data_IF_796109469421
#
_entry.id   IF_796109469421
#
_cell.length_a   1.000
_cell.length_b   1.000
_cell.length_c   1.000
_cell.angle_alpha   90.00
_cell.angle_beta   90.00
_cell.angle_gamma   90.00
#
_symmetry.space_group_name_H-M   'P 1'
#
loop_
_entity.id
_entity.type
_entity.pdbx_description
1 polymer ?
#
# COMPACT_ATOMS: atom_id res chain seq x y z
N UNK A 1 6.29 22.95 15.92
CA UNK A 1 6.95 22.54 16.52
C UNK A 1 6.38 21.18 17.23
N UNK A 2 6.98 20.31 18.33
CA UNK A 2 6.59 19.07 19.24
C UNK A 2 7.23 19.36 19.88
N UNK A 3 7.32 20.05 21.34
CA UNK A 3 8.03 19.76 22.75
C UNK A 3 7.78 18.21 23.15
N UNK A 4 9.23 17.99 24.19
CA UNK A 4 9.06 16.46 25.29
C UNK A 4 8.23 16.52 25.74
N UNK A 5 7.07 17.85 26.16
CA UNK A 5 6.01 17.51 26.95
C UNK A 5 4.92 17.73 26.28
N UNK A 6 4.57 17.83 25.22
CA UNK A 6 3.61 18.09 24.12
C UNK A 6 2.40 16.52 24.21
N UNK A 7 1.04 16.84 24.45
CA UNK A 7 0.29 15.39 24.78
C UNK A 7 0.18 15.41 23.23
N UNK A 8 0.28 13.95 23.07
CA UNK A 8 0.47 13.41 21.70
C UNK A 8 -1.17 13.78 21.26
N UNK A 9 -2.13 13.53 22.04
CA UNK A 9 -3.76 13.38 21.77
C UNK A 9 -3.88 14.71 21.92
N UNK A 10 -3.95 15.92 22.11
CA UNK A 10 -4.58 17.28 22.37
C UNK A 10 -3.45 17.89 21.02
N UNK A 11 -2.72 17.10 20.29
CA UNK A 11 -1.94 17.82 19.01
C UNK A 11 -2.77 16.89 17.78
N UNK A 12 -4.04 16.14 18.18
CA UNK A 12 -4.72 15.65 17.44
C UNK A 12 -4.29 14.17 17.17
N UNK A 13 -3.20 13.34 18.13
CA UNK A 13 -3.05 12.00 17.76
C UNK A 13 -4.09 11.12 17.48
N UNK A 14 -4.48 10.03 17.20
CA UNK A 14 -4.93 9.38 17.09
C UNK A 14 -4.91 7.41 16.76
N UNK A 15 -5.35 6.56 17.09
CA UNK A 15 -4.86 5.08 16.71
C UNK A 15 -4.13 4.80 15.98
N UNK A 16 -4.96 5.65 14.80
CA UNK A 16 -3.87 5.07 13.52
C UNK A 16 -2.38 5.79 13.62
N UNK A 17 -2.44 7.01 14.08
CA UNK A 17 -1.01 8.09 14.47
C UNK A 17 -0.25 7.22 15.67
N UNK A 18 -1.15 6.74 16.21
CA UNK A 18 -0.76 5.74 17.45
C UNK A 18 0.64 4.59 16.56
N UNK A 19 -0.12 4.18 15.79
CA UNK A 19 0.42 2.65 15.54
C UNK A 19 1.73 3.04 14.29
N UNK A 20 1.28 4.21 13.78
CA UNK A 20 2.44 4.79 12.59
C UNK A 20 3.98 5.37 13.39
N UNK A 21 3.59 6.03 14.70
CA UNK A 21 4.68 6.10 15.70
C UNK A 21 5.22 4.87 15.55
N UNK A 22 4.45 3.83 16.36
CA UNK A 22 5.65 2.29 17.16
C UNK A 22 6.28 2.02 15.88
N UNK A 23 5.42 2.21 14.40
CA UNK A 23 6.48 1.30 13.39
C UNK A 23 7.28 2.14 13.08
N UNK A 24 7.66 3.30 13.08
CA UNK A 24 8.54 4.39 12.83
C UNK A 24 9.68 4.17 13.89
N UNK A 25 9.29 4.44 15.15
CA UNK A 25 9.74 4.08 16.08
C UNK A 25 10.47 3.14 16.08
N UNK A 26 10.06 1.37 15.49
CA UNK A 26 10.99 0.45 15.74
C UNK A 26 11.91 0.32 14.06
N UNK A 27 11.46 0.67 13.49
CA UNK A 27 11.79 1.03 12.07
C UNK A 27 13.91 1.72 12.53
N UNK A 28 13.22 2.76 13.43
CA UNK A 28 14.77 3.10 14.08
C UNK A 28 15.78 2.30 15.49
N UNK A 29 14.79 0.93 15.42
CA UNK A 29 15.53 0.54 16.79
C UNK A 29 14.69 0.95 17.96
N UNK A 30 13.86 1.51 18.41
CA UNK A 30 13.22 1.83 19.09
C UNK A 30 11.58 1.00 19.37
N UNK A 31 11.66 0.22 20.28
CA UNK A 31 10.67 -0.66 20.50
C UNK A 31 9.10 0.39 21.92
N UNK A 32 8.42 0.28 20.88
CA UNK A 32 6.94 0.95 21.69
C UNK A 32 6.19 0.21 21.61
N UNK A 33 5.24 -0.16 22.30
CA UNK A 33 3.72 -0.58 22.30
C UNK A 33 2.48 0.69 22.50
N UNK A 34 1.38 0.12 21.75
CA UNK A 34 0.23 0.70 21.59
C UNK A 34 -0.05 1.59 23.12
N UNK A 35 -0.40 0.01 24.26
CA UNK A 35 -0.07 0.17 25.60
C UNK A 35 0.09 1.51 26.19
N UNK A 36 1.61 1.78 25.49
CA UNK A 36 2.59 2.38 26.65
C UNK A 36 2.11 3.84 25.67
N UNK A 37 1.79 4.04 24.67
CA UNK A 37 1.89 5.51 23.99
C UNK A 37 0.81 5.94 24.44
N UNK A 38 -0.32 5.07 24.80
CA UNK A 38 -1.93 5.77 25.46
C UNK A 38 -1.78 5.83 26.86
N UNK A 39 -0.51 5.31 27.51
CA UNK A 39 -0.23 5.68 29.22
C UNK A 39 0.74 6.22 29.06
N UNK A 40 1.62 7.32 28.45
CA UNK A 40 2.60 7.50 28.36
C UNK A 40 2.50 8.76 26.99
N UNK A 41 1.64 9.70 27.34
CA UNK A 41 1.08 10.61 25.90
C UNK A 41 2.17 11.76 25.53
N UNK A 42 3.78 11.56 25.89
CA UNK A 42 4.43 12.86 25.70
C UNK A 42 5.63 12.19 25.16
N UNK A 43 6.61 12.62 24.39
CA UNK A 43 7.82 12.25 24.18
C UNK A 43 8.67 12.13 25.37
N UNK A 44 8.69 12.73 26.11
CA UNK A 44 9.30 12.42 27.23
C UNK A 44 9.25 11.42 28.05
N UNK A 45 7.68 10.91 28.46
CA UNK A 45 7.47 10.21 29.44
C UNK A 45 7.60 8.83 28.60
N UNK A 46 7.13 8.99 27.20
CA UNK A 46 7.64 8.22 25.58
C UNK A 46 9.16 6.76 25.98
N UNK A 47 9.96 8.18 26.19
CA UNK A 47 11.26 7.89 26.14
C UNK A 47 11.85 7.17 27.35
N UNK A 48 11.06 7.11 28.81
CA UNK A 48 11.17 6.68 29.78
C UNK A 48 11.06 4.66 30.13
N UNK A 49 10.17 4.56 28.83
CA UNK A 49 9.44 3.42 28.98
C UNK A 49 10.02 2.60 27.23
N UNK A 50 10.58 3.74 26.71
CA UNK A 50 11.36 3.19 25.19
C UNK A 50 11.96 1.87 25.65
N UNK A 51 12.50 1.09 25.06
CA UNK A 51 13.15 -0.13 24.58
C UNK A 51 14.40 0.05 23.35
N UNK A 52 15.84 -0.14 23.41
CA UNK A 52 16.56 0.06 22.62
C UNK A 52 16.22 -1.21 22.25
N UNK A 53 15.98 -1.81 20.68
CA UNK A 53 16.47 -3.09 20.18
C UNK A 53 17.32 -3.16 18.82
N UNK A 54 18.34 -4.20 19.09
CA UNK A 54 19.36 -4.30 18.44
C UNK A 54 18.73 -4.35 16.62
N UNK A 55 18.66 -2.96 15.89
CA UNK A 55 18.33 -3.43 14.67
C UNK A 55 18.56 -4.91 14.11
N UNK A 56 18.07 -6.12 14.25
CA UNK A 56 18.03 -7.02 13.53
C UNK A 56 18.09 -6.76 11.68
N UNK A 57 18.91 -7.24 10.76
CA UNK A 57 19.09 -7.15 9.64
C UNK A 57 17.98 -7.81 9.36
N UNK A 58 17.31 -7.11 8.90
CA UNK A 58 16.26 -7.63 7.34
C UNK A 58 16.71 -8.32 6.84
N UNK A 59 16.16 -9.82 7.60
CA UNK A 59 16.88 -10.73 6.64
C UNK A 59 15.90 -10.81 5.21
N UNK A 60 16.70 -10.75 4.19
CA UNK A 60 16.09 -10.75 3.00
C UNK A 60 14.97 -11.75 3.14
N UNK A 61 13.62 -11.33 3.36
CA UNK A 61 11.84 -11.98 3.48
C UNK A 61 11.94 -12.37 1.86
N UNK A 62 12.01 -14.30 1.66
CA UNK A 62 11.60 -14.50 0.58
C UNK A 62 10.74 -14.07 0.14
N UNK A 63 9.96 -14.34 -0.94
CA UNK A 63 8.57 -13.60 -1.43
C UNK A 63 7.66 -14.92 -1.30
N UNK A 64 6.53 -14.01 -0.60
CA UNK A 64 5.81 -15.42 -0.21
C UNK A 64 5.09 -15.93 -1.08
N UNK A 65 4.54 -17.51 -1.16
CA UNK A 65 4.57 -18.13 -2.42
C UNK A 65 3.20 -19.31 -1.30
N UNK A 66 2.69 -19.83 -1.96
CA UNK A 66 1.42 -20.58 -1.92
C UNK A 66 0.17 -20.40 -1.79
N UNK A 67 -0.22 -20.99 -1.38
CA UNK A 67 -2.23 -21.10 -0.87
C UNK A 67 -1.83 -20.49 0.38
N UNK A 68 -2.59 -20.01 1.43
CA UNK A 68 -3.06 -19.95 2.78
C UNK A 68 -4.53 -19.43 2.79
N UNK A 69 -5.16 -19.84 4.28
CA UNK A 69 -6.52 -19.95 4.60
C UNK A 69 -6.74 -18.61 4.72
N UNK A 70 -8.33 -18.00 4.55
CA UNK A 70 -8.52 -16.72 4.29
C UNK A 70 -8.43 -16.01 5.43
N UNK A 71 -8.24 -14.40 5.95
CA UNK A 71 -8.12 -13.51 6.79
C UNK A 71 -9.74 -13.67 6.66
N UNK A 72 -10.38 -13.30 8.53
CA UNK A 72 -11.69 -13.49 8.95
C UNK A 72 -12.51 -12.40 7.81
N UNK A 73 -11.79 -11.10 7.65
CA UNK A 73 -12.50 -10.36 6.62
C UNK A 73 -12.81 -10.98 5.42
N UNK A 74 -11.65 -11.63 4.84
CA UNK A 74 -11.77 -12.19 3.47
C UNK A 74 -12.62 -13.36 3.49
N UNK A 75 -13.07 -14.03 4.52
CA UNK A 75 -13.96 -15.06 4.54
C UNK A 75 -15.22 -14.26 4.49
N UNK A 76 -15.68 -13.35 5.69
CA UNK A 76 -17.01 -12.81 5.55
C UNK A 76 -17.25 -12.35 4.30
N UNK A 77 -16.02 -11.61 3.53
CA UNK A 77 -16.68 -10.75 1.71
C UNK A 77 -17.40 -11.91 1.20
N UNK A 78 -16.76 -13.16 1.15
CA UNK A 78 -16.96 -14.44 0.44
C UNK A 78 -18.06 -14.88 0.54
N UNK A 79 -18.73 -14.88 1.99
CA UNK A 79 -19.75 -15.17 2.43
C UNK A 79 -21.57 -14.41 1.90
N UNK A 80 -20.73 -12.88 1.88
CA UNK A 80 -21.95 -11.97 0.91
C UNK A 80 -22.07 -12.04 0.04
N UNK A 81 -23.47 -12.57 -0.82
CA UNK A 81 -23.83 -12.34 -2.21
C UNK A 81 -23.68 -11.02 -2.82
N UNK A 82 -22.82 -10.34 -3.80
CA UNK A 82 -22.45 -9.38 -4.07
C UNK A 82 -21.85 -10.23 -5.93
N UNK A 83 -22.75 -9.36 -6.36
CA UNK A 83 -22.85 -8.74 -7.59
C UNK A 83 -21.43 -8.30 -8.22
N UNK A 84 -20.83 -9.12 -9.16
CA UNK A 84 -19.38 -8.99 -10.27
C UNK A 84 -18.39 -8.49 -8.62
N UNK A 85 -17.84 -9.60 -7.80
CA UNK A 85 -17.36 -9.10 -6.50
C UNK A 85 -15.88 -8.88 -6.62
N UNK A 86 -15.58 -8.95 -8.57
CA UNK A 86 -14.18 -8.26 -8.86
C UNK A 86 -14.00 -6.83 -8.55
N UNK A 87 -15.28 -6.02 -9.04
CA UNK A 87 -15.39 -4.63 -8.42
C UNK A 87 -15.74 -4.02 -7.35
N UNK A 88 -14.78 -4.33 -6.08
CA UNK A 88 -14.75 -4.00 -5.13
C UNK A 88 -13.80 -3.19 -4.79
N UNK A 89 -13.36 -2.23 -4.72
CA UNK A 89 -12.41 -1.59 -4.89
C UNK A 89 -12.09 -0.16 -3.94
N UNK A 90 -11.01 -0.34 -3.86
CA UNK A 90 -10.51 0.71 -2.84
C UNK A 90 -9.76 2.34 -4.12
N UNK A 91 -9.82 3.33 -4.53
CA UNK A 91 -9.35 4.07 -5.43
C UNK A 91 -8.54 5.44 -5.00
N UNK A 92 -7.58 6.25 -5.54
CA UNK A 92 -6.61 7.65 -4.73
C UNK A 92 -6.82 8.14 -6.46
N UNK A 93 -6.98 9.21 -6.79
CA UNK A 93 -6.68 10.03 -8.10
C UNK A 93 -5.55 11.39 -7.22
N UNK A 94 -4.68 10.94 -7.73
CA UNK A 94 -3.28 11.85 -7.51
C UNK A 94 -3.18 12.86 -8.70
N UNK A 95 -2.87 14.00 -8.41
CA UNK A 95 -1.86 14.99 -8.83
C UNK A 95 -0.51 15.10 -8.33
N UNK A 96 0.48 14.53 -9.50
CA UNK A 96 1.61 14.52 -9.30
C UNK A 96 2.03 15.98 -9.54
N UNK A 97 2.97 16.88 -8.96
CA UNK A 97 3.96 17.79 -8.34
C UNK A 97 4.34 18.24 -9.71
N UNK A 98 5.39 16.89 -10.02
CA UNK A 98 6.07 16.99 -11.10
C UNK A 98 5.49 16.30 -12.26
N UNK A 99 5.83 16.60 -13.47
CA UNK A 99 5.69 15.49 -14.73
C UNK A 99 6.34 13.60 -14.38
N UNK A 100 5.48 12.74 -14.22
CA UNK A 100 5.85 11.63 -14.22
C UNK A 100 6.65 10.88 -15.58
N UNK A 101 7.47 10.27 -15.51
CA UNK A 101 8.08 9.42 -16.57
C UNK A 101 7.20 8.13 -16.08
N UNK A 102 6.68 7.49 -17.39
CA UNK A 102 6.09 6.38 -17.03
C UNK A 102 7.03 5.38 -16.94
N UNK A 103 8.17 5.08 -17.71
CA UNK A 103 9.21 4.19 -17.46
C UNK A 103 9.30 3.97 -16.19
N UNK A 104 9.72 5.12 -15.31
CA UNK A 104 10.24 5.06 -14.47
C UNK A 104 8.68 4.91 -13.01
N UNK A 105 7.96 5.17 -13.48
CA UNK A 105 6.80 5.01 -12.62
C UNK A 105 6.25 3.47 -12.81
N UNK A 106 6.29 2.80 -14.27
CA UNK A 106 6.01 0.84 -14.12
C UNK A 106 7.33 0.30 -12.83
N UNK A 107 8.66 0.82 -13.09
CA UNK A 107 9.63 0.24 -12.68
C UNK A 107 9.45 0.32 -11.03
N UNK A 108 8.88 2.00 -10.71
CA UNK A 108 8.59 2.08 -8.88
C UNK A 108 7.47 1.08 -8.71
N UNK A 109 6.19 0.72 -9.51
CA UNK A 109 4.80 -0.23 -8.97
C UNK A 109 5.59 -1.44 -9.04
N UNK A 110 6.76 -2.06 -10.18
CA UNK A 110 7.15 -3.37 -10.13
C UNK A 110 7.73 -3.54 -8.13
N UNK A 111 8.85 -2.83 -7.88
CA UNK A 111 8.98 -2.78 -6.91
C UNK A 111 7.85 -2.81 -5.47
N UNK A 112 7.14 -2.01 -5.83
CA UNK A 112 6.14 -1.93 -4.48
C UNK A 112 5.30 -3.25 -5.26
N UNK A 113 4.95 -4.62 -5.86
CA UNK A 113 4.41 -5.14 -5.70
C UNK A 113 5.24 -6.59 -5.55
N UNK A 114 6.30 -6.16 -5.66
CA UNK A 114 7.61 -6.90 -5.23
C UNK A 114 7.98 -7.00 -3.76
N UNK A 115 7.57 -5.86 -3.20
CA UNK A 115 7.91 -5.40 -1.99
C UNK A 115 6.31 -5.89 -0.80
N UNK A 116 4.98 -5.65 -1.44
CA UNK A 116 4.13 -5.89 -1.02
C UNK A 116 3.49 -7.00 -0.91
N UNK A 117 3.68 -8.18 -0.59
CA UNK A 117 3.47 -9.81 -1.10
C UNK A 117 1.68 -10.10 -1.38
N UNK A 118 1.09 -9.29 -0.80
CA UNK A 118 -0.46 -8.73 -0.34
C UNK A 118 -0.81 -8.58 -2.50
N UNK A 119 -0.62 -8.08 -2.87
CA UNK A 119 -0.71 -7.14 -3.91
C UNK A 119 -0.45 -8.16 -4.78
N UNK A 120 -0.18 -9.39 -4.88
CA UNK A 120 0.30 -10.74 -5.77
C UNK A 120 -0.57 -11.33 -5.09
N UNK A 121 -2.04 -11.23 -4.40
CA UNK A 121 -2.72 -12.67 -4.03
C UNK A 121 -3.72 -12.80 -5.02
N UNK A 122 -4.44 -13.88 -5.21
CA UNK A 122 -5.31 -13.82 -5.93
C UNK A 122 -6.10 -14.91 -5.02
N UNK A 123 -7.53 -14.78 -5.10
CA UNK A 123 -8.56 -16.04 -4.88
C UNK A 123 -9.36 -16.50 -5.20
N UNK A 124 -9.54 -18.15 -5.39
CA UNK A 124 -10.02 -19.00 -5.86
C UNK A 124 -10.97 -19.83 -5.02
N UNK A 125 -11.76 -20.66 -5.98
CA UNK A 125 -12.80 -21.66 -5.02
C UNK A 125 -12.00 -23.15 -5.59
N UNK A 126 -11.59 -23.71 -4.52
CA UNK A 126 -11.04 -25.29 -4.79
C UNK A 126 -11.60 -25.93 -3.36
N UNK A 127 -12.43 -27.01 -4.37
CA UNK A 127 -12.84 -28.10 -3.12
C UNK A 127 -14.15 -27.67 -2.05
N UNK A 128 -14.92 -26.30 -3.11
CA UNK A 128 -16.16 -26.01 -2.71
C UNK A 128 -15.49 -24.58 -1.48
N UNK A 129 -14.58 -24.56 -1.30
CA UNK A 129 -13.71 -23.40 0.08
C UNK A 129 -12.84 -22.01 -0.85
N UNK A 130 -13.29 -21.13 -0.55
CA UNK A 130 -12.51 -20.36 -1.18
C UNK A 130 -11.28 -20.04 -0.10
N UNK A 131 -9.86 -19.91 -1.09
CA UNK A 131 -8.43 -19.67 -0.57
C UNK A 131 -7.65 -18.59 -1.08
N UNK A 132 -6.46 -18.02 -0.42
CA UNK A 132 -5.81 -17.02 -1.05
C UNK A 132 -4.29 -17.88 -1.30
N UNK A 133 -4.19 -17.24 -2.87
CA UNK A 133 -2.72 -17.91 -3.00
C UNK A 133 -1.91 -16.64 -3.72
N UNK A 134 -0.86 -16.65 -3.58
CA UNK A 134 0.02 -15.65 -3.88
C UNK A 134 0.29 -15.96 -5.64
N UNK A 135 0.11 -15.18 -6.40
CA UNK A 135 0.62 -15.31 -7.95
C UNK A 135 1.82 -14.57 -8.31
N UNK A 136 2.50 -15.07 -9.20
CA UNK A 136 3.76 -14.79 -9.69
C UNK A 136 3.96 -13.29 -9.58
N UNK A 137 4.78 -12.92 -9.54
CA UNK A 137 5.75 -11.20 -9.78
C UNK A 137 4.80 -11.12 -11.36
N UNK A 138 4.16 -11.07 -11.69
CA UNK A 138 3.37 -9.94 -12.98
C UNK A 138 3.10 -8.68 -13.17
N UNK A 139 4.13 -7.79 -13.66
CA UNK A 139 3.50 -6.46 -13.83
C UNK A 139 3.50 -6.02 -14.91
N UNK A 140 3.72 -6.26 -15.82
CA UNK A 140 3.72 -6.08 -17.38
C UNK A 140 2.66 -5.04 -17.65
N UNK A 141 1.82 -5.74 -17.61
CA UNK A 141 0.29 -4.64 -18.03
C UNK A 141 -0.61 -3.72 -16.89
N UNK A 142 0.75 -3.72 -15.70
CA UNK A 142 0.02 -2.95 -14.37
C UNK A 142 0.16 -1.72 -14.71
N UNK A 143 0.45 -1.09 -15.70
CA UNK A 143 -0.05 0.75 -15.60
C UNK A 143 -0.07 1.01 -16.95
N UNK A 144 -1.66 1.90 -16.58
CA UNK A 144 -2.15 2.15 -18.00
C UNK A 144 -1.92 3.78 -18.69
N UNK A 145 -1.34 3.86 -19.51
CA UNK A 145 -0.89 5.45 -20.38
C UNK A 145 -1.78 5.91 -21.22
N UNK A 146 -2.38 6.75 -20.84
CA UNK A 146 -3.49 7.34 -21.80
C UNK A 146 -2.71 9.28 -21.94
N UNK A 147 -3.45 9.89 -22.87
CA UNK A 147 -3.37 10.91 -23.18
C UNK A 147 -4.86 11.71 -23.86
N UNK A 148 -5.22 12.81 -22.90
CA UNK A 148 -6.95 13.00 -23.54
C UNK A 148 -6.14 14.40 -23.58
N UNK A 149 -7.26 14.57 -24.76
CA UNK A 149 -7.62 16.30 -25.24
C UNK A 149 -8.66 16.97 -24.32
N UNK A 150 -9.39 16.25 -23.46
CA UNK A 150 -10.57 16.33 -22.57
C UNK A 150 -10.64 15.67 -21.49
N UNK A 151 -10.56 16.49 -20.34
CA UNK A 151 -10.55 16.18 -19.05
C UNK A 151 -11.97 15.36 -18.51
N UNK A 152 -13.18 15.94 -19.40
CA UNK A 152 -14.10 14.67 -19.24
C UNK A 152 -14.24 13.41 -19.40
N UNK A 153 -13.11 12.65 -20.06
CA UNK A 153 -13.01 11.47 -20.53
C UNK A 153 -12.25 10.59 -19.81
N UNK A 154 -11.83 11.83 -18.01
CA UNK A 154 -11.15 11.26 -17.19
C UNK A 154 -11.97 10.34 -16.54
N UNK A 155 -13.53 10.12 -16.41
CA UNK A 155 -14.00 9.25 -15.60
C UNK A 155 -14.01 8.09 -16.21
N UNK A 156 -14.14 7.95 -17.65
CA UNK A 156 -14.68 7.05 -18.45
C UNK A 156 -13.68 5.57 -18.34
N UNK A 157 -12.19 6.69 -18.44
CA UNK A 157 -11.12 5.69 -17.97
C UNK A 157 -10.99 5.27 -16.36
N UNK A 158 -11.21 6.08 -15.82
CA UNK A 158 -11.24 5.55 -14.12
C UNK A 158 -12.55 4.77 -13.66
N UNK A 159 -13.17 4.70 -14.60
CA UNK A 159 -14.29 2.99 -14.46
C UNK A 159 -13.95 2.16 -15.16
N UNK A 160 -13.01 2.50 -16.32
CA UNK A 160 -12.60 1.55 -17.18
C UNK A 160 -11.61 0.06 -16.35
N UNK A 161 -10.48 1.59 -15.43
CA UNK A 161 -9.43 0.62 -14.74
C UNK A 161 -10.22 -0.17 -13.78
N UNK A 162 -11.43 0.45 -12.92
CA UNK A 162 -11.84 -0.18 -11.66
C UNK A 162 -12.61 -1.41 -12.48
N UNK A 163 -13.02 -1.60 -13.33
CA UNK A 163 -13.49 -2.54 -13.77
C UNK A 163 -12.37 -3.83 -14.59
N UNK A 164 -10.99 -3.83 -14.20
CA UNK A 164 -10.08 -4.28 -14.88
C UNK A 164 -9.31 -5.45 -14.14
N UNK A 165 -10.09 -5.57 -12.76
CA UNK A 165 -8.84 -6.17 -11.47
C UNK A 165 -9.42 -7.57 -11.82
N UNK A 166 -9.14 -8.50 -11.59
CA UNK A 166 -9.25 -9.83 -11.74
C UNK A 166 -9.13 -10.70 -10.00
N UNK A 167 -10.46 -11.48 -9.71
CA UNK A 167 -9.83 -11.54 -8.37
C UNK A 167 -8.87 -13.09 -8.72
N UNK A 168 -8.95 -13.86 -9.45
CA UNK A 168 -8.83 -15.12 -9.73
C UNK A 168 -6.94 -15.15 -9.70
N UNK A 169 -6.73 -14.48 -11.09
CA UNK A 169 -5.92 -14.41 -11.80
C UNK A 169 -4.34 -12.94 -11.45
N UNK A 170 -5.42 -11.92 -11.16
CA UNK A 170 -5.11 -11.14 -10.86
C UNK A 170 -5.05 -9.74 -12.39
N UNK A 171 -4.86 -8.50 -12.54
CA UNK A 171 -4.03 -8.08 -10.98
C UNK A 171 -5.14 -7.92 -10.44
N UNK A 172 -4.90 -7.41 -8.66
CA UNK A 172 -5.32 -7.35 -7.79
C UNK A 172 -5.27 -4.92 -7.51
N UNK A 173 -3.98 -4.77 -8.37
CA UNK A 173 -3.90 -3.18 -8.54
C UNK A 173 -3.50 -2.80 -9.85
N UNK A 174 -3.98 -1.72 -10.31
CA UNK A 174 -4.01 -1.19 -11.46
C UNK A 174 -3.59 0.20 -11.24
N UNK A 175 -2.82 0.79 -11.90
CA UNK A 175 -2.06 1.94 -12.03
C UNK A 175 -3.07 2.81 -13.73
N UNK A 176 -3.24 3.96 -13.52
CA UNK A 176 -3.31 4.93 -14.84
C UNK A 176 -3.10 5.75 -14.66
N UNK A 177 -1.97 6.32 -15.34
CA UNK A 177 -1.52 7.64 -15.68
C UNK A 177 -1.86 7.91 -17.19
N UNK A 178 -2.48 9.58 -16.78
CA UNK A 178 -2.93 10.03 -17.81
C UNK A 178 -2.45 11.49 -17.73
N UNK A 179 -2.30 11.74 -19.48
CA UNK A 179 -1.77 13.42 -19.72
C UNK A 179 -3.11 13.89 -20.08
N UNK A 180 -2.96 15.27 -19.51
CA UNK A 180 -4.15 16.00 -19.67
C UNK A 180 -3.89 16.87 -20.37
N UNK A 181 -4.68 18.06 -21.16
CA UNK A 181 -4.10 19.33 -21.44
C UNK A 181 -3.81 20.43 -20.62
N UNK A 182 -3.01 21.24 -20.88
CA UNK A 182 -2.13 22.59 -20.37
C UNK A 182 -0.67 21.66 -19.97
N UNK A 183 -0.56 20.53 -20.01
CA UNK A 183 0.49 19.55 -19.32
C UNK A 183 0.34 18.99 -18.08
N UNK A 184 -0.92 19.10 -17.59
CA UNK A 184 -1.26 18.22 -16.50
C UNK A 184 -1.17 16.96 -16.57
N UNK A 185 -1.08 16.21 -15.02
CA UNK A 185 -1.35 14.81 -15.33
C UNK A 185 -1.86 14.30 -14.14
N UNK A 186 -3.01 13.32 -14.17
CA UNK A 186 -3.42 12.32 -13.04
C UNK A 186 -3.02 11.29 -13.00
N UNK A 187 -3.03 10.39 -11.40
CA UNK A 187 -2.01 9.31 -11.42
C UNK A 187 -3.81 8.41 -10.60
N UNK A 188 -4.12 7.52 -11.25
CA UNK A 188 -5.35 6.85 -10.46
C UNK A 188 -4.46 5.69 -10.23
N UNK A 189 -4.54 5.11 -8.47
CA UNK A 189 -4.12 3.97 -8.22
C UNK A 189 -5.53 3.19 -8.20
N UNK A 190 -5.89 2.13 -8.43
CA UNK A 190 -6.85 0.94 -7.59
C UNK A 190 -6.85 -0.56 -7.06
N UNK A 191 -7.00 -0.36 -6.41
CA UNK A 191 -6.38 -1.56 -5.12
C UNK A 191 -8.15 -2.28 -5.03
N UNK A 192 -8.26 -3.84 -4.91
CA UNK A 192 -9.22 -4.19 -4.16
C UNK A 192 -8.98 -4.51 -2.70
N UNK A 193 -10.48 -4.41 -2.32
CA UNK A 193 -9.82 -4.03 -0.97
C UNK A 193 -9.82 -5.62 0.21
N UNK A 194 -10.02 -6.31 -0.67
CA UNK A 194 -9.18 -7.50 -0.27
C UNK A 194 -8.42 -8.07 0.27
N UNK A 195 -6.91 -6.97 0.29
CA UNK A 195 -6.00 -6.53 -0.24
C UNK A 195 -5.26 -5.31 0.28
N UNK A 196 -6.22 -4.53 0.43
CA UNK A 196 -5.89 -2.72 0.92
C UNK A 196 -7.11 -2.18 1.90
N UNK A 197 -6.49 -1.50 2.65
CA UNK A 197 -7.52 -0.63 3.69
C UNK A 197 -6.39 0.44 3.58
N UNK A 198 -7.21 1.64 4.88
CA UNK A 198 -6.77 3.20 4.89
C UNK A 198 -5.52 3.35 5.50
N UNK A 199 -4.98 1.81 6.32
CA UNK A 199 -3.53 2.49 6.94
C UNK A 199 -2.55 2.02 6.12
N UNK A 200 -3.17 0.89 5.00
CA UNK A 200 -2.20 0.51 3.47
C UNK A 200 -1.70 1.28 3.09
N UNK A 201 -3.19 2.24 2.57
CA UNK A 201 -2.68 3.47 1.25
C UNK A 201 -1.32 3.70 1.72
N UNK A 202 -1.18 4.70 3.10
CA UNK A 202 -0.25 5.75 3.47
C UNK A 202 0.98 4.98 3.38
N UNK A 203 1.42 3.42 3.61
CA UNK A 203 2.61 2.75 3.32
C UNK A 203 2.67 2.65 1.58
N UNK A 204 1.42 2.37 0.91
CA UNK A 204 2.13 2.30 -0.50
C UNK A 204 2.27 3.35 -0.98
N UNK A 205 1.99 4.90 -0.95
CA UNK A 205 2.33 5.58 -1.71
C UNK A 205 3.38 6.17 -0.50
N UNK A 206 4.10 5.83 0.68
CA UNK A 206 5.01 6.69 0.86
C UNK A 206 6.77 5.69 0.18
N UNK A 207 5.79 4.51 0.16
CA UNK A 207 7.10 3.10 -0.33
C UNK A 207 7.11 3.78 -2.31
N UNK A 208 6.25 3.98 -2.71
CA UNK A 208 5.80 4.11 -4.19
C UNK A 208 6.58 6.05 -4.65
N UNK A 209 6.52 7.00 -3.94
CA UNK A 209 7.18 7.80 -3.81
C UNK A 209 8.58 7.68 -3.76
N UNK A 210 9.36 6.85 -2.82
CA UNK A 210 10.30 6.41 -2.21
C UNK A 210 10.82 6.41 -3.49
N UNK A 211 10.63 5.08 -3.89
CA UNK A 211 11.20 3.83 -5.24
C UNK A 211 11.02 4.68 -6.25
N UNK A 212 9.88 6.13 -6.61
CA UNK A 212 10.27 7.05 -8.03
C UNK A 212 11.26 7.89 -7.51
N UNK A 213 11.07 8.54 -6.65
CA UNK A 213 12.09 9.28 -6.24
C UNK A 213 13.63 9.06 -6.94
N UNK A 214 14.57 8.01 -6.07
CA UNK A 214 15.52 7.40 -5.74
C UNK A 214 15.24 6.65 -7.25
N UNK A 215 14.32 6.37 -8.54
CA UNK A 215 14.57 5.56 -9.41
C UNK A 215 14.88 7.11 -10.50
N UNK A 216 14.74 8.22 -10.41
CA UNK A 216 14.20 9.48 -11.02
C UNK A 216 15.94 10.22 -10.73
N UNK A 217 16.16 9.97 -9.08
CA UNK A 217 17.71 10.44 -9.14
C UNK A 217 19.27 9.07 -9.26
N UNK A 218 18.63 8.63 -10.08
CA UNK A 218 19.55 7.08 -10.54
C UNK A 218 20.53 6.65 -9.40
N UNK A 219 19.33 6.78 -7.94
CA UNK A 219 20.08 6.27 -6.59
C UNK A 219 19.42 4.40 -6.48
N UNK A 220 19.92 4.06 -5.11
CA UNK A 220 19.63 3.12 -5.33
C UNK A 220 18.01 2.45 -4.31
N UNK A 221 17.13 2.16 -4.83
CA UNK A 221 16.06 2.00 -4.23
C UNK A 221 15.79 1.35 -2.83
N UNK A 222 15.68 2.06 -1.56
CA UNK A 222 16.23 1.35 -0.32
C UNK A 222 14.58 1.26 0.65
N UNK A 223 13.74 0.45 -0.01
CA UNK A 223 12.39 0.40 0.47
C UNK A 223 12.62 -0.44 2.02
N UNK A 224 11.86 0.22 3.31
CA UNK A 224 12.32 -0.57 4.32
C UNK A 224 11.83 -2.45 4.22
N UNK A 225 12.33 -2.75 5.64
CA UNK A 225 12.00 -4.51 5.62
C UNK A 225 10.54 -4.56 5.24
N UNK A 226 10.24 -5.46 4.58
CA UNK A 226 9.49 -6.73 4.18
C UNK A 226 8.31 -6.42 5.55
N UNK A 227 7.11 -6.50 5.90
CA UNK A 227 6.36 -6.51 7.09
C UNK A 227 4.93 -7.18 6.45
N UNK A 228 4.60 -8.16 6.96
CA UNK A 228 3.24 -9.44 6.83
C UNK A 228 2.65 -9.27 8.06
N UNK A 229 0.95 -8.85 7.49
CA UNK A 229 0.36 -9.32 8.35
C UNK A 229 -0.20 -10.89 7.97
N UNK A 230 0.25 -11.40 7.39
CA UNK A 230 -0.65 -12.94 6.12
C UNK A 230 0.55 -13.90 6.66
N UNK A 231 0.94 -13.85 8.27
CA UNK A 231 1.65 -14.66 9.14
C UNK A 231 0.75 -15.47 9.96
#
# INVERSE_FOLDING_TARGET
QVGSTDNFFELGGDSILSLQIIARAKRQGIKLSPKQLFEKQTIGQLASVAKLIQKKPVAAVEQSSGSLPLLPIQARFFELEIPERHHWNQAVMLTPQTALDATLLQSALTMLVEQHDALRLGFSQQNGSWQATFGPLNTRDLLWTHVLDDAARLSELADEAQRSLDLKNGPLLRALLVDLPQGEQRLLLVIHHLVVDGVSWRVLLEDLQQAYQALAAGQPVALPGKTSSLK
#
